data_IF_474721634130
#
_entry.id   IF_474721634130
#
_cell.length_a   1.000
_cell.length_b   1.000
_cell.length_c   1.000
_cell.angle_alpha   90.00
_cell.angle_beta   90.00
_cell.angle_gamma   90.00
#
_symmetry.space_group_name_H-M   'P 1'
#
loop_
_entity.id
_entity.type
_entity.pdbx_description
1 polymer ?
#
# COMPACT_ATOMS: atom_id res chain seq x y z
N UNK A 1 11.87 -9.74 -3.78
CA UNK A 1 10.88 -9.26 -3.03
C UNK A 1 10.29 -9.38 -2.68
N UNK A 2 10.08 -8.11 -1.70
CA UNK A 2 9.51 -7.98 -0.31
C UNK A 2 7.66 -8.64 -0.66
N UNK A 3 6.18 -9.35 0.05
CA UNK A 3 5.45 -9.32 -0.67
C UNK A 3 4.51 -9.62 0.72
N UNK A 4 3.66 -8.72 1.10
CA UNK A 4 2.53 -8.77 2.33
C UNK A 4 1.20 -9.42 1.72
N UNK A 5 0.77 -10.04 2.84
CA UNK A 5 -0.60 -10.83 2.59
C UNK A 5 -1.53 -9.90 3.27
N UNK A 6 -3.01 -10.08 2.69
CA UNK A 6 -3.74 -9.36 3.55
C UNK A 6 -3.99 -9.70 4.95
N UNK A 7 -3.94 -10.68 5.14
CA UNK A 7 -3.79 -11.09 6.56
C UNK A 7 -2.44 -10.52 7.60
N UNK A 8 -1.33 -10.47 7.01
CA UNK A 8 -0.54 -9.48 7.75
C UNK A 8 -0.23 -7.52 7.27
N UNK A 9 -1.19 -7.56 6.68
CA UNK A 9 -1.64 -5.63 6.53
C UNK A 9 -2.48 -5.75 7.50
N UNK A 10 -3.48 -6.65 7.78
CA UNK A 10 -4.65 -6.58 8.73
C UNK A 10 -4.09 -6.49 9.75
N UNK A 11 -2.76 -7.17 10.40
CA UNK A 11 -2.11 -7.49 11.43
C UNK A 11 -1.67 -6.16 11.85
N UNK A 12 -1.28 -5.77 11.39
CA UNK A 12 -0.36 -4.50 11.18
C UNK A 12 -1.35 -3.56 11.56
N UNK A 13 -2.14 -3.54 11.39
CA UNK A 13 -3.58 -2.24 11.45
C UNK A 13 -3.67 -2.14 12.39
N UNK A 14 -4.42 -3.46 13.34
CA UNK A 14 -4.79 -3.82 14.98
C UNK A 14 -3.50 -3.65 15.17
N UNK A 15 -2.33 -4.12 15.53
CA UNK A 15 -1.35 -3.34 15.63
C UNK A 15 -0.31 -2.21 16.04
N UNK A 16 -1.28 -1.36 15.24
CA UNK A 16 -1.27 0.37 15.23
C UNK A 16 0.39 0.48 14.45
N UNK A 17 1.16 -0.61 13.77
CA UNK A 17 1.94 -0.61 13.16
C UNK A 17 2.42 0.38 11.14
N UNK A 18 0.47 -0.23 10.86
CA UNK A 18 0.26 0.20 9.99
C UNK A 18 -1.05 0.91 9.98
N UNK A 19 -1.39 1.81 8.87
CA UNK A 19 -2.42 2.76 8.58
C UNK A 19 -3.63 2.85 7.62
N UNK A 20 -4.58 2.25 7.77
CA UNK A 20 -5.27 2.51 6.47
C UNK A 20 -5.67 3.16 6.07
N UNK A 21 -5.14 4.03 5.01
CA UNK A 21 -5.73 4.76 4.49
C UNK A 21 -6.56 4.76 2.99
N UNK A 22 -7.57 3.81 2.76
CA UNK A 22 -8.72 3.72 1.91
C UNK A 22 -9.13 4.87 1.39
N UNK A 23 -8.91 4.93 0.26
CA UNK A 23 -10.34 5.91 -0.27
C UNK A 23 -10.09 5.46 -2.23
N UNK A 24 -10.64 6.52 -2.35
CA UNK A 24 -10.90 6.09 -3.84
C UNK A 24 -9.84 5.93 -4.78
N UNK A 25 -9.93 5.63 -5.72
CA UNK A 25 -8.35 4.31 -6.60
C UNK A 25 -7.80 5.96 -6.78
N UNK A 26 -8.21 6.74 -7.20
CA UNK A 26 -7.59 8.25 -8.00
C UNK A 26 -7.09 9.58 -6.71
N UNK A 27 -7.63 9.57 -5.70
CA UNK A 27 -7.84 10.10 -4.73
C UNK A 27 -6.56 9.61 -4.07
N UNK A 28 -6.44 8.19 -3.54
CA UNK A 28 -5.08 7.98 -2.93
C UNK A 28 -4.36 8.15 -4.01
N UNK A 29 -3.82 8.08 -4.96
CA UNK A 29 -3.00 8.18 -5.77
C UNK A 29 -1.98 9.14 -6.02
N UNK A 30 -3.31 10.33 -5.82
CA UNK A 30 -3.00 11.84 -5.84
C UNK A 30 -2.24 12.42 -4.64
N UNK A 31 -2.91 11.59 -3.20
CA UNK A 31 -2.42 12.06 -2.17
C UNK A 31 -0.75 11.55 -2.09
N UNK A 32 -0.60 10.05 -2.31
CA UNK A 32 0.60 9.70 -2.45
C UNK A 32 1.75 10.33 -3.11
N UNK A 33 1.25 10.71 -4.40
CA UNK A 33 1.97 11.89 -5.21
C UNK A 33 2.33 12.96 -4.81
N UNK A 34 1.35 13.53 -3.96
CA UNK A 34 1.19 14.72 -3.24
C UNK A 34 2.33 15.11 -2.42
N UNK A 35 2.50 13.81 -1.25
CA UNK A 35 3.43 13.32 -0.28
C UNK A 35 4.92 12.97 -0.46
N UNK A 36 4.73 12.24 -1.18
CA UNK A 36 6.01 11.46 -1.41
C UNK A 36 6.73 12.19 -3.16
N UNK A 37 5.93 13.26 -3.64
CA UNK A 37 6.74 13.13 -5.25
C UNK A 37 6.54 12.47 -5.71
N UNK A 38 7.43 11.03 -5.81
CA UNK A 38 7.16 9.84 -6.55
C UNK A 38 7.34 8.95 -5.23
N UNK A 39 7.25 7.83 -6.24
CA UNK A 39 7.70 6.27 -5.12
C UNK A 39 7.83 5.60 -6.68
N UNK A 40 8.51 3.99 -5.69
CA UNK A 40 9.47 2.95 -6.47
C UNK A 40 8.45 2.12 -6.50
N UNK A 41 8.12 0.95 -7.19
CA UNK A 41 7.80 -0.42 -6.67
C UNK A 41 8.62 -1.23 -6.27
N UNK A 42 8.54 -1.65 -5.04
CA UNK A 42 9.75 -2.50 -4.61
C UNK A 42 9.48 -3.79 -4.23
N UNK A 43 7.73 -4.68 -4.52
CA UNK A 43 7.48 -5.25 -4.15
C UNK A 43 6.09 -5.19 -4.61
N UNK A 44 5.25 -6.63 -3.99
CA UNK A 44 4.20 -6.82 -3.98
C UNK A 44 2.95 -7.01 -2.39
N UNK A 45 1.61 -6.65 -3.04
CA UNK A 45 1.19 -6.81 -1.63
C UNK A 45 -0.35 -7.99 -1.86
N UNK A 46 -1.39 -8.22 -0.82
CA UNK A 46 -2.18 -9.00 -1.45
C UNK A 46 -2.97 -8.79 -2.94
N UNK A 47 -2.95 -10.33 -3.37
CA UNK A 47 -3.25 -10.15 -4.23
C UNK A 47 -4.50 -11.36 -4.45
N UNK A 48 -5.19 -11.37 -5.36
CA UNK A 48 -6.69 -11.90 -5.06
C UNK A 48 -6.57 -12.89 -6.49
N UNK A 49 -7.26 -13.95 -6.92
CA UNK A 49 -7.39 -14.93 -8.25
C UNK A 49 -6.26 -14.39 -9.13
N UNK A 50 -4.87 -14.73 -8.48
CA UNK A 50 -3.25 -14.18 -9.83
C UNK A 50 -3.51 -12.73 -9.96
N UNK A 51 -3.80 -11.56 -9.23
CA UNK A 51 -4.00 -10.25 -9.38
C UNK A 51 -3.18 -10.17 -8.23
N UNK A 52 -2.12 -9.45 -7.97
CA UNK A 52 -1.08 -8.75 -7.10
C UNK A 52 -1.44 -7.40 -7.05
N UNK A 53 -1.52 -6.70 -5.91
CA UNK A 53 -1.70 -5.48 -5.91
C UNK A 53 -0.19 -5.27 -5.96
N UNK A 54 0.29 -3.74 -5.41
CA UNK A 54 1.72 -3.37 -5.49
C UNK A 54 2.48 -2.97 -4.39
N UNK A 55 3.49 -3.17 -3.80
CA UNK A 55 3.99 -2.02 -2.96
C UNK A 55 5.14 -1.13 -3.12
N UNK A 56 4.74 -0.61 -3.14
CA UNK A 56 5.47 1.02 -3.31
C UNK A 56 6.31 1.85 -2.27
N UNK A 57 7.64 2.33 -1.91
CA UNK A 57 8.01 3.32 -1.16
C UNK A 57 7.80 5.10 -1.57
N UNK A 58 7.50 5.43 -0.76
CA UNK A 58 8.00 6.86 -1.12
C UNK A 58 8.86 7.74 -1.08
N UNK A 59 9.35 8.39 -1.77
CA UNK A 59 10.44 9.08 -1.66
C UNK A 59 11.14 9.89 -0.81
N UNK A 60 9.67 10.26 -0.26
CA UNK A 60 10.34 11.48 0.11
C UNK A 60 10.62 11.31 2.26
N UNK A 61 9.36 10.34 2.28
CA UNK A 61 9.15 9.78 3.80
C UNK A 61 10.10 8.40 4.31
N UNK A 62 10.10 7.64 2.81
CA UNK A 62 10.57 6.23 3.07
C UNK A 62 9.60 5.28 3.54
N UNK A 63 7.93 5.88 3.66
CA UNK A 63 6.67 5.10 4.40
C UNK A 63 6.58 4.13 3.09
N UNK A 64 5.78 2.80 3.55
CA UNK A 64 5.79 1.94 2.64
C UNK A 64 4.16 1.75 2.34
N UNK A 65 3.26 1.93 1.13
CA UNK A 65 2.15 2.09 0.89
C UNK A 65 2.05 0.42 -0.29
N UNK A 66 1.12 -0.10 0.88
CA UNK A 66 0.47 -1.15 0.11
C UNK A 66 -0.48 -1.40 -0.39
N UNK A 67 -0.78 -1.28 -1.79
CA UNK A 67 -2.01 -1.43 -2.57
C UNK A 67 -2.68 -2.17 -3.48
N UNK A 68 -3.57 -2.34 -2.52
CA UNK A 68 -4.35 -4.46 -2.41
C UNK A 68 -5.10 -3.88 -4.00
N UNK A 69 -4.63 -5.69 -5.02
CA UNK A 69 -5.91 -5.61 -5.63
C UNK A 69 -7.12 -6.09 -5.67
N UNK A 70 -8.03 -5.62 -6.39
CA UNK A 70 -9.55 -5.60 -6.62
C UNK A 70 -10.25 -4.74 -5.17
N UNK A 71 -9.98 -4.52 -4.09
CA UNK A 71 -10.26 -3.78 -2.87
C UNK A 71 -10.22 -2.57 -2.88
N UNK A 72 -8.74 -1.71 -3.86
CA UNK A 72 -8.38 -0.74 -3.30
C UNK A 72 -7.74 -0.52 -2.13
N UNK A 73 -7.92 -1.18 -1.64
CA UNK A 73 -7.83 -0.66 0.11
C UNK A 73 -5.80 -0.28 0.38
N UNK A 74 -5.75 0.50 0.96
CA UNK A 74 -4.30 0.96 0.84
C UNK A 74 -3.99 1.20 2.74
N UNK A 75 -2.84 0.55 2.41
CA UNK A 75 -2.27 0.65 4.23
C UNK A 75 -0.76 1.01 4.17
N UNK A 76 -0.50 2.17 4.56
CA UNK A 76 0.69 2.66 5.06
C UNK A 76 1.32 2.44 6.12
N UNK A 77 3.00 2.32 5.85
CA UNK A 77 3.75 2.00 7.33
C UNK A 77 5.33 2.03 7.05
#
# INVERSE_FOLDING_TARGET
>A
MKRYTQRELKNLVALGAAEDITRGDNETREAIEASEGYYTQIGYSAGVYGCNGMLLQGHKTGKLYAITARTTAIYVF
#
